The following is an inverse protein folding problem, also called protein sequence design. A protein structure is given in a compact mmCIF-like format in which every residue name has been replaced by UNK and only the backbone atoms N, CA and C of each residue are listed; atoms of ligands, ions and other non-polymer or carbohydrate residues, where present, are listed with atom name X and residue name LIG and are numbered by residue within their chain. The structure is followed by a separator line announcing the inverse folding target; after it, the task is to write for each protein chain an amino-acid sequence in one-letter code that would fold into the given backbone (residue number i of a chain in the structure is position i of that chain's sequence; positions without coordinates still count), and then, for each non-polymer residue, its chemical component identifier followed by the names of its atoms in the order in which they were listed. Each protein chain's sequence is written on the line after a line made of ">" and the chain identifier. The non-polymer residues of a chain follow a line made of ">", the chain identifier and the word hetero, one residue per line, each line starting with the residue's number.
data_IF_942186838852
#
_entry.id   IF_942186838852
#
_cell.length_a   1.000
_cell.length_b   1.000
_cell.length_c   1.000
_cell.angle_alpha   90.00
_cell.angle_beta   90.00
_cell.angle_gamma   90.00
#
_symmetry.space_group_name_H-M   'P 1'
#
loop_
_entity.id
_entity.type
_entity.pdbx_description
1 polymer ?
#
# COMPACT_ATOMS: atom_id res chain seq x y z
N UNK A 1 0.81 8.96 -9.07
CA UNK A 1 0.06 8.02 -8.73
C UNK A 1 -1.66 7.68 -8.77
N UNK A 2 -1.99 6.63 -9.30
CA UNK A 2 -3.21 6.52 -9.89
C UNK A 2 -4.13 5.32 -8.82
N UNK A 3 -5.36 5.87 -8.83
CA UNK A 3 -6.06 4.65 -8.09
C UNK A 3 -6.38 3.53 -8.68
N UNK A 4 -6.76 2.20 -7.90
CA UNK A 4 -6.87 1.02 -8.24
C UNK A 4 -8.36 0.70 -7.64
N UNK A 5 -9.49 0.26 -8.48
CA UNK A 5 -10.87 0.56 -8.25
C UNK A 5 -11.11 -0.85 -8.37
N UNK A 6 -11.32 -2.18 -7.16
CA UNK A 6 -11.49 -3.08 -7.09
C UNK A 6 -13.19 -3.26 -6.75
N UNK A 7 -14.15 -4.29 -7.26
CA UNK A 7 -15.69 -3.89 -7.65
C UNK A 7 -15.87 -4.64 -6.06
N UNK A 8 -16.54 -3.91 -5.00
CA UNK A 8 -17.11 -4.98 -3.74
C UNK A 8 -18.52 -4.69 -4.14
N UNK A 9 -18.81 -6.10 -3.77
CA UNK A 9 -20.22 -7.05 -3.73
C UNK A 9 -20.60 -6.46 -2.20
N UNK A 10 -21.73 -6.17 -1.87
CA UNK A 10 -22.60 -5.65 -0.74
C UNK A 10 -24.00 -6.43 -0.13
N UNK A 11 -23.76 -7.14 0.64
CA UNK A 11 -25.13 -8.39 1.45
C UNK A 11 -25.41 -7.44 2.91
N UNK A 12 -26.22 -8.31 3.15
CA UNK A 12 -26.99 -8.19 4.70
C UNK A 12 -25.90 -8.79 6.00
N UNK A 13 -24.77 -9.72 5.31
CA UNK A 13 -22.92 -10.18 6.12
C UNK A 13 -22.84 -9.11 5.96
N UNK A 14 -22.56 -8.27 5.15
CA UNK A 14 -20.99 -7.70 4.91
C UNK A 14 -20.65 -6.98 3.56
N UNK A 15 -19.31 -7.30 3.14
CA UNK A 15 -19.14 -6.45 2.11
C UNK A 15 -17.49 -7.77 1.79
N UNK A 16 -17.30 -8.37 -0.25
CA UNK A 16 -16.71 -9.10 -0.55
C UNK A 16 -15.71 -8.38 -1.66
N UNK A 17 -14.91 -8.10 -1.75
CA UNK A 17 -14.04 -7.30 -3.08
C UNK A 17 -12.57 -8.17 -2.85
N UNK A 18 -13.17 -9.35 -4.37
CA UNK A 18 -11.82 -9.96 -5.03
C UNK A 18 -10.84 -9.41 -5.62
N UNK A 19 -9.78 -9.85 -5.58
CA UNK A 19 -8.39 -8.87 -6.03
C UNK A 19 -8.20 -10.36 -7.08
N UNK A 20 -7.90 -9.73 -8.43
CA UNK A 20 -7.45 -10.60 -9.04
C UNK A 20 -5.86 -9.79 -9.54
N UNK A 21 -5.27 -11.22 -9.08
CA UNK A 21 -3.61 -10.61 -9.27
C UNK A 21 -3.35 -11.06 -11.17
N UNK A 22 -3.94 -10.97 -11.59
CA UNK A 22 -3.73 -11.68 -13.06
C UNK A 22 -3.80 -10.30 -14.01
N UNK A 23 -4.62 -8.95 -13.14
CA UNK A 23 -4.67 -7.70 -13.19
C UNK A 23 -3.61 -6.86 -13.21
N UNK A 24 -3.06 -7.33 -12.08
CA UNK A 24 -1.13 -6.45 -11.43
C UNK A 24 -0.34 -7.30 -12.07
N UNK A 25 -0.09 -8.24 -12.92
CA UNK A 25 0.80 -8.92 -13.49
C UNK A 25 2.25 -8.84 -12.28
N UNK A 26 2.25 -9.07 -11.41
CA UNK A 26 3.52 -8.71 -10.60
C UNK A 26 3.14 -10.33 -9.57
N UNK A 27 4.80 -10.88 -9.66
CA UNK A 27 5.03 -12.06 -8.37
C UNK A 27 4.95 -11.84 -7.16
N UNK A 28 4.01 -12.01 -6.48
CA UNK A 28 3.71 -10.85 -4.81
C UNK A 28 4.59 -12.36 -4.28
N UNK A 29 5.25 -12.20 -3.24
CA UNK A 29 6.03 -12.59 -2.31
C UNK A 29 5.80 -12.53 -1.13
N UNK A 30 4.87 -12.01 -0.24
CA UNK A 30 4.53 -11.65 0.85
C UNK A 30 3.40 -10.65 0.97
N UNK A 31 2.66 -10.74 1.60
CA UNK A 31 1.69 -10.35 1.94
C UNK A 31 1.77 -9.24 3.66
N UNK A 32 1.57 -8.49 3.88
CA UNK A 32 1.48 -7.82 5.50
C UNK A 32 0.15 -7.41 5.65
N UNK A 33 -0.19 -6.96 7.18
CA UNK A 33 -1.27 -6.30 7.30
C UNK A 33 -0.83 -5.62 8.72
N UNK A 34 -1.64 -4.04 8.41
CA UNK A 34 -1.22 -3.22 9.04
C UNK A 34 -2.69 -2.57 9.89
N UNK A 35 -2.27 -2.71 11.08
CA UNK A 35 -3.84 -2.71 11.89
C UNK A 35 -3.32 -1.22 12.33
N UNK A 36 -3.85 0.18 12.35
CA UNK A 36 -3.42 1.28 12.80
C UNK A 36 -5.26 2.10 13.86
N UNK A 37 -4.50 1.78 15.17
CA UNK A 37 -5.71 2.21 16.34
C UNK A 37 -5.99 3.48 16.27
N UNK A 38 -5.24 4.26 16.13
CA UNK A 38 -5.44 5.89 16.03
C UNK A 38 -5.26 6.47 14.86
N UNK A 39 -6.12 7.54 14.79
CA UNK A 39 -5.93 8.49 12.98
C UNK A 39 -4.58 8.78 13.34
N UNK A 40 -4.13 9.29 12.47
CA UNK A 40 -2.91 10.30 11.79
C UNK A 40 -1.89 9.55 12.26
N UNK A 41 -1.46 8.16 12.55
CA UNK A 41 -0.81 7.82 12.36
C UNK A 41 0.17 7.54 10.98
N UNK A 42 1.60 7.48 11.23
CA UNK A 42 2.19 8.11 10.34
C UNK A 42 3.72 6.57 10.08
N UNK A 43 3.26 5.98 8.88
CA UNK A 43 4.11 4.59 8.67
C UNK A 43 5.04 5.18 7.49
N UNK A 44 6.59 5.04 7.28
CA UNK A 44 7.29 5.59 6.62
C UNK A 44 8.27 6.36 6.55
N UNK A 45 8.87 6.89 5.85
CA UNK A 45 8.98 6.35 4.81
C UNK A 45 9.88 5.38 4.24
N UNK A 46 9.36 4.57 3.48
CA UNK A 46 10.42 3.00 3.67
C UNK A 46 11.30 2.76 2.20
N UNK A 47 11.77 2.20 2.07
CA UNK A 47 12.51 1.59 0.48
C UNK A 47 13.34 0.42 1.01
N UNK A 48 13.68 -0.25 -0.32
CA UNK A 48 14.89 -1.40 -0.38
C UNK A 48 15.04 -1.36 -1.68
N UNK A 49 16.59 -1.39 -1.18
CA UNK A 49 17.61 -1.46 -2.26
C UNK A 49 17.87 -2.71 -3.19
N UNK A 50 18.03 -3.74 -2.53
CA UNK A 50 18.57 -4.75 -2.98
C UNK A 50 18.11 -6.40 -2.63
N UNK A 51 16.69 -6.90 -3.01
CA UNK A 51 16.26 -6.07 -4.40
C UNK A 51 15.15 -4.88 -4.40
N UNK A 52 15.25 -3.89 -4.86
CA UNK A 52 14.18 -3.28 -4.64
C UNK A 52 12.66 -3.37 -4.60
N UNK A 53 11.76 -3.33 -3.67
CA UNK A 53 10.62 -3.85 -3.84
C UNK A 53 9.34 -2.85 -4.34
N UNK A 54 8.60 -3.42 -5.08
CA UNK A 54 7.09 -3.13 -5.54
C UNK A 54 6.07 -3.67 -4.83
N UNK A 55 5.22 -2.87 -4.65
CA UNK A 55 3.84 -2.41 -3.41
C UNK A 55 2.57 -2.69 -4.22
N UNK A 56 1.61 -3.70 -3.80
CA UNK A 56 0.39 -3.15 -3.27
C UNK A 56 -0.26 -2.68 -2.31
N UNK A 57 -0.55 -1.47 -2.39
CA UNK A 57 -1.29 -0.99 -1.21
C UNK A 57 -3.06 -1.16 -1.16
N UNK A 58 -3.77 -1.38 -0.39
CA UNK A 58 -4.90 -1.63 -0.56
C UNK A 58 -5.33 -1.24 0.89
N UNK A 59 -6.10 -0.30 1.17
CA UNK A 59 -7.23 -0.08 2.35
C UNK A 59 -8.49 -0.65 2.30
N UNK A 60 -8.41 -1.47 3.65
CA UNK A 60 -9.10 -2.67 4.10
C UNK A 60 -10.35 -2.09 4.34
N UNK A 61 -10.35 -1.44 5.57
CA UNK A 61 -10.62 -0.66 6.16
C UNK A 61 -10.70 1.05 6.70
N UNK A 62 -10.96 2.25 6.65
CA UNK A 62 -10.48 3.21 6.82
C UNK A 62 -10.11 4.02 5.94
N UNK A 63 -9.74 5.47 6.10
CA UNK A 63 -8.48 5.74 5.14
C UNK A 63 -7.23 6.25 5.42
N UNK A 64 -6.86 6.75 4.14
CA UNK A 64 -4.97 7.23 4.30
C UNK A 64 -4.60 8.13 3.11
N UNK A 65 -3.83 9.00 3.46
CA UNK A 65 -2.83 9.70 2.10
C UNK A 65 -1.48 8.46 2.13
N UNK A 66 -1.57 8.08 0.91
CA UNK A 66 0.00 7.80 0.45
C UNK A 66 0.85 8.42 -0.29
N UNK A 67 1.85 8.57 0.08
CA UNK A 67 2.92 9.09 -0.50
C UNK A 67 4.38 8.19 -0.73
N UNK A 68 4.29 8.56 -1.71
CA UNK A 68 5.62 7.78 -2.15
C UNK A 68 7.04 9.26 -3.10
N UNK A 69 8.01 9.03 -3.16
CA UNK A 69 8.86 9.90 -3.55
C UNK A 69 10.07 8.93 -3.85
N UNK A 70 10.09 9.66 -5.37
CA UNK A 70 11.23 9.15 -6.51
C UNK A 70 12.40 9.04 -5.80
N UNK A 71 13.41 7.97 -5.86
CA UNK A 71 14.84 8.00 -5.30
C UNK A 71 15.85 8.32 -6.05
N UNK A 72 15.32 8.78 -7.23
CA UNK A 72 16.51 9.46 -8.16
C UNK A 72 16.31 10.91 -7.91
N UNK A 73 15.03 11.27 -8.62
CA UNK A 73 14.55 13.31 -8.42
C UNK A 73 14.28 13.47 -7.08
N UNK A 74 13.89 12.82 -6.20
CA UNK A 74 13.38 13.28 -4.95
C UNK A 74 12.19 14.01 -5.23
N UNK A 75 11.38 13.76 -6.45
CA UNK A 75 9.79 14.33 -6.51
C UNK A 75 8.83 13.41 -5.28
N UNK A 76 8.11 13.83 -5.31
CA UNK A 76 7.17 13.77 -4.20
C UNK A 76 5.51 13.39 -5.13
N UNK A 77 4.78 12.36 -4.36
CA UNK A 77 3.67 12.20 -4.89
C UNK A 77 2.59 11.59 -4.02
N UNK A 78 1.36 11.78 -4.37
CA UNK A 78 0.65 11.47 -2.61
C UNK A 78 -0.93 11.35 -3.21
N UNK A 79 -1.89 10.35 -2.87
CA UNK A 79 -3.40 10.10 -2.99
C UNK A 79 -4.32 9.54 -2.02
N UNK A 80 -5.04 10.36 -1.44
CA UNK A 80 -6.00 9.42 -0.57
C UNK A 80 -6.51 8.52 -1.17
N UNK A 81 -6.41 7.42 -0.27
CA UNK A 81 -7.30 6.27 -0.69
C UNK A 81 -8.00 5.97 0.86
N UNK A 82 -9.42 5.20 0.38
CA UNK A 82 -10.91 5.14 1.05
C UNK A 82 -10.59 3.96 1.06
N UNK A 83 -11.68 3.35 2.29
CA UNK A 83 -12.22 2.34 1.79
C UNK A 83 -12.06 1.01 0.33
N UNK A 84 -11.41 0.55 0.26
CA UNK A 84 -11.68 -0.39 -0.91
C UNK A 84 -10.87 0.29 -2.30
N UNK A 85 -9.91 1.27 -2.12
CA UNK A 85 -8.89 1.38 -2.42
C UNK A 85 -7.76 1.03 -2.64
N UNK A 86 -7.09 1.32 -3.92
CA UNK A 86 -5.51 0.58 -3.44
C UNK A 86 -4.39 1.75 -4.71
N UNK A 87 -3.09 1.57 -5.06
CA UNK A 87 -2.03 1.97 -5.48
C UNK A 87 -1.17 0.82 -5.37
N UNK A 88 -0.93 1.07 -6.70
CA UNK A 88 0.94 0.25 -7.10
C UNK A 88 1.79 1.30 -7.02
N UNK A 89 2.96 0.61 -5.93
CA UNK A 89 4.19 1.73 -5.85
C UNK A 89 5.30 1.14 -6.52
N UNK A 90 5.59 1.80 -7.79
CA UNK A 90 7.00 0.99 -8.00
C UNK A 90 8.07 1.30 -7.33
N UNK A 91 8.83 0.34 -7.83
CA UNK A 91 10.22 -0.29 -7.00
C UNK A 91 11.23 0.38 -6.97
N UNK A 92 11.47 1.72 -7.31
CA UNK A 92 12.27 2.82 -7.08
C UNK A 92 11.94 4.35 -6.11
N UNK A 93 10.71 4.06 -5.86
CA UNK A 93 10.12 4.71 -4.74
C UNK A 93 10.38 4.15 -3.27
N UNK A 94 10.72 5.49 -2.15
CA UNK A 94 10.41 5.67 -0.67
C UNK A 94 8.76 5.28 -0.93
N UNK A 95 8.07 4.77 0.54
CA UNK A 95 6.28 4.57 0.58
C UNK A 95 6.32 5.15 1.87
N UNK A 96 5.30 5.55 2.41
CA UNK A 96 4.86 5.89 3.40
C UNK A 96 3.04 5.98 3.40
N UNK A 97 2.50 6.20 4.25
CA UNK A 97 1.01 6.23 4.46
C UNK A 97 1.00 7.22 6.44
N UNK A 98 -0.20 7.80 5.93
CA UNK A 98 -0.97 8.58 7.09
C UNK A 98 -2.14 8.31 7.14
N UNK A 99 -2.82 7.74 8.50
CA UNK A 99 -3.79 7.40 8.79
C UNK A 99 -4.77 8.32 9.13
N UNK A 100 -6.23 8.51 8.30
CA UNK A 100 -6.99 9.80 8.51
C UNK A 100 -8.26 9.48 9.20
N UNK A 101 -8.11 8.23 9.95
CA UNK A 101 -9.30 7.57 10.48
C UNK A 101 -8.93 6.94 11.55
N UNK A 102 -9.32 6.39 12.86
CA UNK A 102 -8.80 5.50 13.52
C UNK A 102 -9.48 3.79 13.22
N UNK A 103 -8.46 2.93 13.66
CA UNK A 103 -9.07 1.54 13.57
C UNK A 103 -9.20 1.61 11.76
N UNK A 104 -7.95 2.07 10.89
CA UNK A 104 -7.85 1.36 9.57
C UNK A 104 -6.47 0.27 9.45
N UNK A 105 -7.38 -0.48 8.43
CA UNK A 105 -6.53 -1.21 8.56
C UNK A 105 -6.22 -1.37 6.72
N UNK A 106 -4.54 -1.58 6.66
CA UNK A 106 -4.11 -1.71 5.27
C UNK A 106 -3.21 -2.73 5.01
N UNK A 107 -3.25 -3.65 3.62
CA UNK A 107 -3.03 -4.87 3.35
C UNK A 107 -1.81 -4.57 2.16
N UNK A 108 -0.69 -4.76 2.24
CA UNK A 108 0.06 -4.64 1.11
C UNK A 108 0.32 -5.80 0.32
N UNK A 109 0.77 -6.03 -0.74
CA UNK A 109 1.37 -7.20 -1.73
C UNK A 109 3.02 -6.62 -1.81
N UNK A 110 3.95 -7.14 -1.53
CA UNK A 110 5.43 -7.10 -2.12
C UNK A 110 5.67 -8.11 -2.87
N UNK A 111 6.30 -7.34 -4.19
CA UNK A 111 7.58 -7.96 -5.20
C UNK A 111 8.83 -7.90 -4.78
N UNK A 112 9.74 -8.75 -4.42
CA UNK A 112 11.01 -8.58 -4.26
C UNK A 112 11.12 -9.26 -2.70
N UNK A 113 12.16 -10.20 -2.43
CA UNK A 113 12.03 -10.50 -1.43
C UNK A 113 12.87 -9.58 -0.08
N UNK A 114 12.51 -9.53 1.44
CA UNK A 114 12.87 -8.83 2.37
C UNK A 114 13.97 -9.41 2.56
N UNK A 115 14.90 -8.23 2.62
CA UNK A 115 16.65 -8.11 2.33
C UNK A 115 16.98 -6.85 3.90
N UNK A 116 16.78 -6.88 5.41
CA UNK A 116 16.65 -6.21 6.18
C UNK A 116 18.01 -5.39 5.89
N UNK A 117 19.18 -6.05 5.00
CA UNK A 117 20.83 -5.12 5.09
C UNK A 117 20.55 -4.45 4.46
N UNK A 118 19.61 -4.20 2.89
CA UNK A 118 18.65 -3.03 2.37
C UNK A 118 18.22 -2.48 2.56
N UNK A 119 17.54 -2.48 3.47
CA UNK A 119 15.95 -1.67 3.85
C UNK A 119 16.32 -0.60 4.45
N UNK A 120 15.76 0.75 4.43
CA UNK A 120 15.80 2.08 4.63
C UNK A 120 14.92 2.84 5.46
N UNK A 121 14.85 3.50 6.23
CA UNK A 121 13.78 4.12 6.71
C UNK A 121 13.93 5.92 6.89
#
# INVERSE_FOLDING_TARGET
>A
MERINHRTFKDERGSYTPISTTVLDQKWEQCSVSINDEKFTFRGLHYQTNPPQTKYIKVVQGSIIDFMVDLETGETDYIALYDSDAVLIPNNKAHGFLTLEPNTIVVYLVEGEYNPESEHS
#
